data_IF_523016938056
#
_entry.id   IF_523016938056
#
_cell.length_a   1.000
_cell.length_b   1.000
_cell.length_c   1.000
_cell.angle_alpha   90.00
_cell.angle_beta   90.00
_cell.angle_gamma   90.00
#
_symmetry.space_group_name_H-M   'P 1'
#
loop_
_entity.id
_entity.type
_entity.pdbx_description
1 polymer ?
#
# COMPACT_ATOMS: atom_id res chain seq x y z
N UNK A 1 75.87 -36.79 -48.54
CA UNK A 1 75.72 -38.33 -49.52
C UNK A 1 74.82 -39.27 -48.00
N UNK A 2 73.41 -39.45 -47.76
CA UNK A 2 72.86 -39.91 -46.81
C UNK A 2 71.72 -40.58 -47.68
N UNK A 3 71.95 -41.78 -47.42
CA UNK A 3 71.27 -43.43 -47.90
C UNK A 3 69.52 -43.45 -48.20
N UNK A 4 69.10 -44.03 -49.65
CA UNK A 4 68.32 -44.44 -49.09
C UNK A 4 66.50 -44.66 -48.16
N UNK A 5 65.48 -44.35 -49.24
CA UNK A 5 64.26 -45.05 -48.74
C UNK A 5 64.28 -46.10 -48.06
N UNK A 6 63.42 -46.50 -47.72
CA UNK A 6 62.22 -47.48 -48.45
C UNK A 6 61.04 -47.74 -47.40
N UNK A 7 59.90 -47.35 -47.98
CA UNK A 7 58.59 -48.07 -47.50
C UNK A 7 58.32 -49.72 -46.91
N UNK A 8 57.57 -49.20 -45.81
CA UNK A 8 56.66 -50.66 -45.75
C UNK A 8 55.24 -50.75 -44.80
N UNK A 9 54.16 -51.04 -45.53
CA UNK A 9 53.09 -51.12 -45.67
C UNK A 9 52.02 -51.41 -44.19
N UNK A 10 50.57 -50.56 -43.84
CA UNK A 10 49.61 -50.96 -43.87
C UNK A 10 49.84 -52.13 -42.30
N UNK A 11 48.98 -51.50 -41.45
CA UNK A 11 47.47 -52.00 -40.78
C UNK A 11 46.91 -51.38 -39.69
N UNK A 12 45.91 -51.04 -39.66
CA UNK A 12 44.89 -51.08 -38.46
C UNK A 12 45.39 -50.74 -37.10
N UNK A 13 44.67 -49.52 -36.74
CA UNK A 13 43.91 -49.62 -35.45
C UNK A 13 42.88 -48.42 -35.04
N UNK A 14 41.56 -48.29 -35.56
CA UNK A 14 40.74 -47.31 -34.71
C UNK A 14 40.49 -47.51 -33.68
N UNK A 15 41.14 -46.63 -32.76
CA UNK A 15 40.69 -46.39 -31.00
C UNK A 15 40.07 -44.95 -30.85
N UNK A 16 39.07 -45.11 -31.13
CA UNK A 16 38.22 -43.66 -30.87
C UNK A 16 38.25 -43.37 -29.31
N UNK A 17 39.36 -42.66 -28.75
CA UNK A 17 39.63 -41.93 -27.12
C UNK A 17 38.60 -40.88 -26.76
N UNK A 18 37.29 -41.36 -26.03
CA UNK A 18 35.90 -40.55 -26.02
C UNK A 18 36.83 -39.01 -25.35
N UNK A 19 36.10 -37.70 -25.86
CA UNK A 19 36.35 -36.75 -25.34
C UNK A 19 35.09 -36.62 -23.82
N UNK A 20 35.96 -36.37 -22.66
CA UNK A 20 35.41 -36.32 -21.69
C UNK A 20 35.40 -34.91 -21.02
N UNK A 21 34.83 -34.21 -22.08
CA UNK A 21 34.22 -32.33 -21.58
C UNK A 21 33.40 -32.73 -20.31
N UNK A 22 34.14 -32.52 -19.13
CA UNK A 22 33.63 -32.41 -18.25
C UNK A 22 32.34 -31.11 -18.30
N UNK A 23 31.25 -31.36 -18.56
CA UNK A 23 30.22 -30.07 -18.43
C UNK A 23 30.12 -29.83 -17.20
N UNK A 24 30.74 -28.53 -16.86
CA UNK A 24 29.92 -28.30 -14.88
C UNK A 24 28.98 -27.68 -15.43
N UNK A 25 27.64 -28.50 -14.57
CA UNK A 25 26.57 -27.71 -14.76
C UNK A 25 26.41 -26.86 -13.91
N UNK A 26 26.96 -25.49 -14.88
CA UNK A 26 26.43 -24.38 -13.33
C UNK A 26 24.75 -24.22 -12.80
N UNK A 27 24.59 -25.12 -11.72
CA UNK A 27 23.55 -24.93 -11.33
C UNK A 27 23.16 -23.37 -10.91
N UNK A 28 22.89 -22.92 -11.30
CA UNK A 28 22.07 -21.76 -11.52
C UNK A 28 20.96 -21.52 -10.17
N UNK A 29 21.11 -20.44 -9.48
CA UNK A 29 20.63 -20.76 -7.75
C UNK A 29 18.94 -20.46 -8.21
N UNK A 30 18.15 -21.80 -8.47
CA UNK A 30 16.87 -21.65 -8.38
C UNK A 30 16.49 -20.33 -7.83
N UNK A 31 15.84 -19.39 -8.57
CA UNK A 31 14.91 -18.20 -7.89
C UNK A 31 14.00 -18.91 -7.03
N UNK A 32 14.06 -18.91 -6.07
CA UNK A 32 13.34 -19.10 -4.49
C UNK A 32 11.87 -18.71 -5.41
N UNK A 33 11.13 -19.32 -5.71
CA UNK A 33 9.38 -18.86 -5.97
C UNK A 33 9.29 -18.16 -4.86
N UNK A 34 9.05 -16.45 -4.59
CA UNK A 34 8.48 -16.01 -3.75
C UNK A 34 7.02 -15.70 -3.76
N UNK A 35 6.92 -17.18 -3.43
CA UNK A 35 5.28 -17.09 -2.72
C UNK A 35 4.80 -15.51 -2.16
N UNK A 36 4.23 -14.98 -2.93
CA UNK A 36 3.57 -13.32 -2.31
C UNK A 36 3.36 -14.15 -0.87
N UNK A 37 3.96 -12.76 0.07
CA UNK A 37 3.92 -13.02 1.74
C UNK A 37 2.46 -12.82 2.00
N UNK A 38 2.09 -13.85 3.02
CA UNK A 38 0.64 -13.39 3.45
C UNK A 38 0.52 -12.21 3.81
N UNK A 39 -0.69 -11.84 3.12
CA UNK A 39 -1.23 -9.58 3.68
C UNK A 39 -1.76 -9.74 5.07
N UNK A 40 -0.68 -9.09 6.28
CA UNK A 40 -1.41 -9.23 7.80
C UNK A 40 -2.50 -8.95 7.46
N UNK A 41 -3.22 -7.69 6.86
CA UNK A 41 -5.16 -7.28 6.49
C UNK A 41 -5.81 -8.09 5.57
N UNK A 42 -5.97 -9.46 6.52
CA UNK A 42 -7.60 -9.91 5.67
C UNK A 42 -8.74 -9.67 6.55
N UNK A 43 -10.25 -8.94 5.84
CA UNK A 43 -10.91 -8.36 6.47
C UNK A 43 -11.84 -9.76 7.40
N UNK A 44 -12.74 -9.77 7.82
CA UNK A 44 -13.88 -10.70 8.31
C UNK A 44 -14.26 -12.02 6.94
N UNK A 45 -14.39 -10.92 5.93
CA UNK A 45 -15.14 -11.80 4.34
C UNK A 45 -14.13 -12.19 3.66
N UNK A 46 -12.85 -12.26 4.50
CA UNK A 46 -11.84 -12.83 3.49
C UNK A 46 -10.93 -12.02 2.34
N UNK A 47 -11.25 -10.62 2.33
CA UNK A 47 -10.75 -9.94 1.48
C UNK A 47 -9.74 -8.86 2.31
N UNK A 48 -8.54 -8.61 1.16
CA UNK A 48 -7.18 -7.94 2.02
C UNK A 48 -8.24 -6.61 1.95
N UNK A 49 -8.00 -5.45 2.99
CA UNK A 49 -8.13 -3.88 2.37
C UNK A 49 -7.89 -3.58 1.24
N UNK A 50 -6.69 -3.68 0.62
CA UNK A 50 -6.29 -3.71 -0.80
C UNK A 50 -7.53 -4.27 -1.89
N UNK A 51 -7.82 -5.18 -1.85
CA UNK A 51 -8.77 -5.77 -2.43
C UNK A 51 -10.23 -4.99 -2.27
N UNK A 52 -10.55 -4.79 -0.98
CA UNK A 52 -11.57 -4.22 -0.49
C UNK A 52 -12.09 -2.84 -0.83
N UNK A 53 -10.94 -1.99 -1.36
CA UNK A 53 -10.74 -0.88 -1.49
C UNK A 53 -10.49 -0.83 -3.50
N UNK A 54 -10.16 -1.72 -3.95
CA UNK A 54 -9.85 -1.77 -5.05
C UNK A 54 -8.47 -0.81 -5.41
N UNK A 55 -7.55 -0.81 -4.26
CA UNK A 55 -5.88 -0.15 -4.12
C UNK A 55 -5.19 -0.80 -4.53
N UNK A 56 -4.23 -0.81 -4.97
CA UNK A 56 -2.75 -1.77 -5.42
C UNK A 56 -1.97 -1.95 -4.57
N UNK A 57 -1.98 -1.06 -3.44
CA UNK A 57 -0.60 -0.30 -2.40
C UNK A 57 -1.55 -1.58 -0.72
N UNK A 58 -0.71 -1.47 -0.26
CA UNK A 58 -0.95 -1.70 1.36
C UNK A 58 -1.99 -1.16 2.19
N UNK A 59 -2.63 -1.49 2.97
CA UNK A 59 -3.67 -0.13 3.85
C UNK A 59 -3.59 -0.89 4.83
N UNK A 60 -2.90 0.50 5.78
CA UNK A 60 -3.09 0.28 7.14
C UNK A 60 -4.36 1.11 7.94
N UNK A 61 -4.73 0.79 8.85
CA UNK A 61 -5.78 1.07 9.51
C UNK A 61 -5.35 0.73 11.38
N UNK A 62 -5.98 1.12 12.39
CA UNK A 62 -6.28 0.88 13.68
C UNK A 62 -5.76 -0.48 13.79
N UNK A 63 -7.30 -0.97 13.20
CA UNK A 63 -7.59 -2.71 13.30
C UNK A 63 -6.76 -3.65 12.86
N UNK A 64 -5.53 -3.04 11.44
CA UNK A 64 -4.69 -3.35 10.83
C UNK A 64 -3.41 -2.48 10.92
N UNK A 65 -2.30 -3.03 11.59
CA UNK A 65 -1.23 -2.56 12.40
C UNK A 65 0.02 -2.91 11.48
N UNK A 66 0.02 -3.64 10.58
CA UNK A 66 1.36 -4.24 10.22
C UNK A 66 1.37 -4.23 8.92
N UNK A 67 2.51 -4.28 8.35
CA UNK A 67 2.72 -3.61 7.09
C UNK A 67 3.98 -4.53 6.64
N UNK A 68 4.22 -5.30 5.20
CA UNK A 68 5.16 -5.72 5.14
C UNK A 68 6.64 -5.06 4.83
N UNK A 69 7.48 -5.34 4.80
CA UNK A 69 8.77 -4.76 4.50
C UNK A 69 8.64 -4.31 2.65
N UNK A 70 9.05 -3.48 2.47
CA UNK A 70 9.34 -3.17 0.98
C UNK A 70 8.50 -2.65 0.67
N UNK A 71 7.22 -2.83 1.02
CA UNK A 71 5.60 -2.28 0.27
C UNK A 71 5.18 -0.83 0.54
N UNK A 72 5.08 -0.64 -0.40
CA UNK A 72 4.27 1.25 -0.90
C UNK A 72 3.08 0.66 -0.04
N UNK A 73 2.13 1.97 0.72
CA UNK A 73 1.70 1.81 1.62
C UNK A 73 0.70 3.11 1.78
N UNK A 74 -0.57 2.70 2.40
CA UNK A 74 -1.44 4.13 2.54
C UNK A 74 -2.31 3.91 3.78
N UNK A 75 -2.84 4.94 4.74
CA UNK A 75 -3.63 4.54 5.61
C UNK A 75 -4.80 4.88 5.21
N UNK A 76 -5.76 3.88 5.47
CA UNK A 76 -7.32 4.25 5.63
C UNK A 76 -8.16 4.96 6.70
N UNK A 77 -8.39 6.46 6.47
CA UNK A 77 -9.35 6.81 7.09
C UNK A 77 -10.60 7.37 7.04
N UNK A 78 -11.63 6.59 7.06
CA UNK A 78 -13.20 6.56 6.65
C UNK A 78 -13.41 7.78 7.02
N UNK A 79 -13.99 8.65 6.42
CA UNK A 79 -15.33 9.93 6.59
C UNK A 79 -16.74 8.95 6.04
N UNK A 80 -17.54 8.77 7.03
CA UNK A 80 -19.22 8.36 6.80
C UNK A 80 -19.97 9.70 6.53
N UNK A 81 -20.43 9.86 5.51
CA UNK A 81 -21.74 10.97 5.07
C UNK A 81 -22.98 10.42 5.31
N UNK A 82 -23.88 11.00 5.23
CA UNK A 82 -25.13 11.43 4.86
C UNK A 82 -25.54 11.18 3.47
N UNK A 83 -26.88 10.63 2.77
CA UNK A 83 -26.56 10.79 1.35
C UNK A 83 -27.22 12.20 1.11
N UNK A 84 -27.98 13.06 2.03
CA UNK A 84 -28.30 14.48 1.85
C UNK A 84 -28.10 15.12 3.50
N UNK A 85 -27.95 16.73 2.86
CA UNK A 85 -27.86 17.35 4.79
C UNK A 85 -29.33 16.68 5.57
N UNK A 86 -29.46 15.73 5.94
CA UNK A 86 -30.55 15.26 6.75
C UNK A 86 -30.28 16.95 8.11
N UNK A 87 -29.24 17.12 8.53
CA UNK A 87 -29.28 17.99 9.39
C UNK A 87 -28.44 18.95 9.04
N UNK A 88 -28.65 20.56 9.62
CA UNK A 88 -27.50 21.63 9.17
C UNK A 88 -27.28 21.90 10.41
N UNK A 89 -26.01 22.40 11.03
CA UNK A 89 -25.45 23.26 11.88
C UNK A 89 -25.73 24.60 11.49
N UNK A 90 -26.37 25.68 12.33
CA UNK A 90 -26.38 26.63 12.63
C UNK A 90 -25.02 27.33 11.97
N UNK A 91 -25.56 28.01 10.76
CA UNK A 91 -24.63 28.92 10.03
C UNK A 91 -24.06 28.41 9.06
N UNK A 92 -23.94 26.74 9.24
CA UNK A 92 -23.44 25.90 7.53
C UNK A 92 -23.79 26.30 6.63
N UNK A 93 -23.29 26.57 5.51
CA UNK A 93 -23.59 27.01 3.99
C UNK A 93 -22.58 26.50 3.07
N UNK A 94 -23.58 25.71 2.09
CA UNK A 94 -22.88 24.99 1.19
C UNK A 94 -23.60 25.10 -0.18
N UNK A 95 -22.99 24.66 -1.29
CA UNK A 95 -23.69 25.02 -2.55
C UNK A 95 -23.64 23.70 -3.44
N UNK A 96 -23.26 22.57 -1.97
CA UNK A 96 -23.11 20.83 -2.90
C UNK A 96 -24.42 20.52 -2.37
N UNK A 97 -24.90 19.66 -3.09
CA UNK A 97 -26.18 19.38 -2.93
C UNK A 97 -25.93 17.67 -1.89
N UNK A 98 -24.70 17.13 -2.33
CA UNK A 98 -24.93 16.19 -0.82
C UNK A 98 -23.81 16.19 0.00
N UNK A 99 -23.40 15.62 1.22
CA UNK A 99 -22.17 16.02 1.49
C UNK A 99 -20.97 15.32 1.11
N UNK A 100 -21.43 14.36 0.49
CA UNK A 100 -20.13 13.51 -0.41
C UNK A 100 -19.35 14.98 -1.30
N UNK A 101 -20.28 15.14 -1.84
CA UNK A 101 -19.94 16.34 -3.36
C UNK A 101 -19.38 17.61 -2.59
N UNK A 102 -19.56 17.98 -1.18
CA UNK A 102 -19.38 19.02 -0.32
C UNK A 102 -17.58 18.93 -0.07
N UNK A 103 -17.38 17.65 0.36
CA UNK A 103 -16.24 17.26 0.91
C UNK A 103 -15.16 17.02 -0.48
N UNK A 104 -15.92 16.20 -1.65
CA UNK A 104 -14.85 16.31 -2.80
C UNK A 104 -14.37 18.05 -3.37
N UNK A 105 -15.68 18.68 -3.48
CA UNK A 105 -15.07 20.01 -3.83
C UNK A 105 -14.51 20.97 -2.09
N UNK A 106 -14.34 20.39 -1.09
CA UNK A 106 -13.72 21.26 -0.15
C UNK A 106 -12.16 20.70 0.39
N UNK A 107 -11.94 19.30 -0.20
CA UNK A 107 -10.59 18.70 -0.08
C UNK A 107 -9.58 19.26 -1.00
N UNK A 108 -8.39 19.84 -0.35
CA UNK A 108 -7.06 20.59 -1.48
C UNK A 108 -6.12 19.55 -0.98
N UNK A 109 -5.65 19.20 0.16
CA UNK A 109 -5.19 17.90 0.19
C UNK A 109 -5.13 17.29 1.13
N UNK A 110 -4.47 16.38 1.71
CA UNK A 110 -3.95 15.18 2.17
C UNK A 110 -1.98 15.33 2.81
N UNK A 111 -1.96 15.29 4.01
CA UNK A 111 -0.75 15.04 4.33
C UNK A 111 -0.19 13.89 5.29
N UNK A 112 0.88 13.77 4.99
CA UNK A 112 1.37 12.43 6.08
C UNK A 112 2.73 13.29 6.64
N UNK A 113 2.46 12.67 8.11
CA UNK A 113 3.25 13.30 8.51
C UNK A 113 3.76 11.74 9.16
N UNK A 114 4.94 10.67 8.79
CA UNK A 114 5.49 9.93 9.42
C UNK A 114 6.88 10.10 10.68
N UNK A 115 6.38 9.31 11.72
CA UNK A 115 7.70 9.35 12.99
C UNK A 115 7.92 10.69 13.01
N UNK A 116 6.92 11.45 13.26
CA UNK A 116 7.12 12.95 13.58
C UNK A 116 7.97 13.11 14.65
N UNK A 117 8.55 14.31 14.96
CA UNK A 117 9.51 14.62 15.56
C UNK A 117 11.31 13.77 15.96
N UNK A 118 11.10 12.41 15.07
CA UNK A 118 12.44 11.98 15.35
C UNK A 118 13.49 12.25 13.98
N UNK A 119 14.56 11.54 14.09
CA UNK A 119 15.30 11.72 12.78
C UNK A 119 15.15 10.80 11.73
N UNK A 120 13.93 9.89 11.63
CA UNK A 120 12.94 9.54 10.73
C UNK A 120 11.84 10.40 10.02
N UNK A 121 11.63 11.53 10.65
CA UNK A 121 10.02 11.82 10.08
C UNK A 121 10.33 12.21 8.49
N UNK A 122 9.36 11.45 7.64
CA UNK A 122 8.75 11.98 6.12
C UNK A 122 7.43 12.91 6.35
N UNK A 123 7.73 14.14 5.41
CA UNK A 123 6.38 14.59 5.48
C UNK A 123 6.03 14.37 3.76
N UNK A 124 4.75 14.11 3.39
CA UNK A 124 4.26 13.96 2.24
C UNK A 124 2.53 14.33 2.23
N UNK A 125 2.54 14.97 0.58
CA UNK A 125 1.68 16.02 0.65
C UNK A 125 0.68 15.20 -0.82
N UNK A 126 -0.64 15.12 -0.86
CA UNK A 126 -0.93 14.57 -2.19
C UNK A 126 -2.16 15.75 -2.22
N UNK A 127 -2.42 16.11 -3.43
CA UNK A 127 -3.97 16.66 -3.85
C UNK A 127 -4.74 16.02 -3.80
N UNK A 128 -5.89 16.57 -3.19
CA UNK A 128 -7.54 16.46 -3.23
C UNK A 128 -7.80 15.86 -4.52
N UNK A 129 -8.33 15.18 -5.16
CA UNK A 129 -8.28 15.07 -6.63
C UNK A 129 -9.63 13.71 -6.58
N UNK A 130 -10.00 13.43 -8.17
CA UNK A 130 -10.80 12.57 -8.15
C UNK A 130 -10.79 10.77 -7.60
N UNK A 131 -9.77 10.61 -7.29
CA UNK A 131 -9.33 9.27 -6.80
C UNK A 131 -9.91 8.99 -5.31
N UNK A 132 -10.61 9.68 -4.50
CA UNK A 132 -10.75 9.71 -2.94
C UNK A 132 -11.98 8.48 -3.40
N UNK A 133 -11.38 7.56 -2.66
CA UNK A 133 -12.69 6.24 -2.21
C UNK A 133 -14.02 6.73 -1.86
N UNK A 134 -14.75 6.50 -2.89
CA UNK A 134 -16.23 6.32 -1.81
C UNK A 134 -17.00 4.86 -2.56
N UNK A 135 -17.56 4.81 -1.57
CA UNK A 135 -18.83 3.26 -1.53
C UNK A 135 -19.08 2.74 -0.19
N UNK A 136 -19.67 1.83 0.37
CA UNK A 136 -20.38 1.73 1.65
C UNK A 136 -19.13 0.86 2.30
N UNK A 137 -19.00 1.37 3.63
CA UNK A 137 -18.08 0.51 4.29
C UNK A 137 -18.90 -0.78 4.98
N UNK A 138 -17.88 -2.22 4.85
CA UNK A 138 -18.90 -3.31 5.59
C UNK A 138 -19.56 -3.19 7.38
N UNK A 139 -18.57 -2.04 8.12
CA UNK A 139 -19.14 -1.54 9.34
C UNK A 139 -20.11 -0.74 9.23
N UNK A 140 -20.67 -0.24 8.12
CA UNK A 140 -21.54 0.79 8.02
C UNK A 140 -22.67 0.39 7.00
N UNK A 141 -22.79 -0.39 6.26
CA UNK A 141 -24.19 -0.73 5.44
C UNK A 141 -24.93 0.19 5.58
N UNK A 142 -25.17 0.73 3.90
CA UNK A 142 -26.54 1.61 3.60
C UNK A 142 -25.84 3.06 3.57
N UNK A 143 -25.06 3.20 4.46
CA UNK A 143 -24.41 4.73 4.54
C UNK A 143 -22.99 5.16 3.90
N UNK A 144 -23.25 5.85 2.72
CA UNK A 144 -21.87 6.54 2.09
C UNK A 144 -20.93 6.40 3.14
N UNK A 145 -19.21 6.67 2.57
CA UNK A 145 -18.05 6.34 2.76
C UNK A 145 -17.15 7.35 2.03
N UNK A 146 -16.15 7.81 2.31
CA UNK A 146 -15.20 8.49 1.91
C UNK A 146 -13.84 7.95 2.81
N UNK A 147 -13.29 7.41 1.74
CA UNK A 147 -11.62 7.42 2.19
C UNK A 147 -10.69 8.11 1.37
N UNK A 148 -9.38 8.78 2.22
CA UNK A 148 -8.22 9.05 1.61
C UNK A 148 -7.45 8.11 0.80
N UNK A 149 -7.45 6.55 0.65
CA UNK A 149 -6.37 5.94 0.19
C UNK A 149 -5.88 6.14 -1.32
N UNK A 150 -7.09 6.22 -1.58
CA UNK A 150 -6.51 5.84 -3.36
C UNK A 150 -5.86 7.68 -3.69
N UNK A 151 -5.83 8.69 -2.90
CA UNK A 151 -5.26 9.79 -3.29
C UNK A 151 -3.59 9.53 -3.57
N UNK A 152 -3.27 8.33 -3.23
CA UNK A 152 -1.32 8.43 -2.67
C UNK A 152 -1.41 7.62 -1.69
N UNK A 153 0.04 6.96 -2.43
CA UNK A 153 1.03 5.89 -1.69
C UNK A 153 2.31 6.36 -0.97
N UNK A 154 2.37 6.50 -0.09
CA UNK A 154 3.51 6.62 0.88
C UNK A 154 4.93 5.25 0.04
N UNK A 155 5.76 6.24 0.47
CA UNK A 155 7.59 4.66 0.06
C UNK A 155 7.23 3.90 1.18
N UNK A 156 8.13 2.79 0.59
CA UNK A 156 8.54 1.83 1.69
C UNK A 156 9.32 2.16 2.98
N UNK A 157 8.71 1.88 4.21
CA UNK A 157 9.72 2.04 5.71
C UNK A 157 10.27 0.63 5.72
N UNK A 158 11.34 0.77 6.72
CA UNK A 158 12.42 0.09 7.36
C UNK A 158 11.48 -0.70 8.41
N UNK A 159 12.17 -1.98 8.79
CA UNK A 159 11.35 -2.80 10.20
C UNK A 159 11.42 -2.00 11.27
N UNK A 160 10.36 -2.35 11.95
CA UNK A 160 9.90 -1.37 13.00
C UNK A 160 8.89 -0.88 13.36
N UNK A 161 8.70 -0.29 14.60
CA UNK A 161 7.09 0.14 14.55
C UNK A 161 7.62 1.90 13.93
N UNK A 162 6.06 2.31 13.68
CA UNK A 162 6.23 3.53 12.96
C UNK A 162 4.92 4.25 13.40
N UNK A 163 4.95 5.12 13.39
CA UNK A 163 3.80 6.70 13.55
C UNK A 163 3.60 7.12 12.29
N UNK A 164 1.72 7.13 11.98
CA UNK A 164 1.60 7.90 10.91
C UNK A 164 0.64 8.97 11.24
N UNK A 165 0.78 10.16 11.40
CA UNK A 165 0.05 11.58 11.44
C UNK A 165 -0.70 11.59 10.27
N UNK A 166 -2.25 11.69 9.98
CA UNK A 166 -3.01 12.04 9.06
C UNK A 166 -3.75 13.54 9.11
N UNK A 167 -3.19 14.20 8.26
CA UNK A 167 -3.69 15.73 8.37
C UNK A 167 -4.72 15.78 6.94
N UNK A 168 -5.88 15.78 6.86
CA UNK A 168 -6.73 17.11 6.08
C UNK A 168 -6.87 18.12 5.79
N UNK A 169 -6.65 18.65 4.72
CA UNK A 169 -6.53 20.06 4.59
C UNK A 169 -7.87 20.17 3.79
N UNK A 170 -9.40 21.62 4.17
CA UNK A 170 -10.09 21.74 3.86
C UNK A 170 -9.91 23.39 3.23
N UNK A 171 -10.40 23.43 2.51
CA UNK A 171 -10.76 24.86 1.60
C UNK A 171 -11.77 25.25 2.32
N UNK A 172 -12.94 24.90 3.02
CA UNK A 172 -14.22 25.74 3.72
C UNK A 172 -14.39 24.23 5.09
N UNK A 173 -15.06 24.90 6.15
CA UNK A 173 -16.04 23.75 6.56
C UNK A 173 -16.53 22.75 5.98
N UNK A 174 -16.40 21.19 6.11
CA UNK A 174 -17.27 20.17 6.02
C UNK A 174 -17.99 19.49 7.28
N UNK A 175 -19.22 18.78 6.60
CA UNK A 175 -20.19 18.32 7.66
C UNK A 175 -20.64 17.10 6.89
N UNK A 176 -21.13 16.19 7.50
CA UNK A 176 -21.60 14.47 7.07
C UNK A 176 -22.04 14.82 6.90
N UNK A 177 -23.35 15.47 7.44
CA UNK A 177 -24.95 15.53 7.35
C UNK A 177 -25.71 14.98 7.96
N UNK A 178 -25.46 14.40 9.49
CA UNK A 178 -25.95 13.71 10.08
C UNK A 178 -26.62 14.33 11.40
N UNK A 179 -26.13 15.22 11.41
CA UNK A 179 -26.65 16.43 13.04
C UNK A 179 -26.26 17.36 13.01
N UNK A 180 -26.35 18.04 13.44
CA UNK A 180 -26.77 19.42 13.40
C UNK A 180 -25.58 20.21 14.70
N UNK A 181 -24.76 19.40 15.40
CA UNK A 181 -23.45 19.66 16.67
C UNK A 181 -22.67 19.42 15.75
N UNK A 182 -22.04 20.71 15.48
CA UNK A 182 -20.73 20.88 14.81
C UNK A 182 -19.57 19.94 15.09
N UNK A 183 -19.74 19.68 16.35
CA UNK A 183 -18.29 19.17 17.14
C UNK A 183 -17.83 17.67 16.86
N UNK A 184 -19.50 17.29 16.12
CA UNK A 184 -19.00 15.29 15.92
C UNK A 184 -19.35 15.21 14.41
N UNK A 185 -20.08 16.69 14.00
CA UNK A 185 -20.34 16.09 12.69
C UNK A 185 -19.67 17.14 11.82
N UNK A 186 -18.68 17.73 12.19
CA UNK A 186 -17.84 18.62 11.21
C UNK A 186 -16.66 18.77 11.37
N UNK A 187 -15.75 19.24 9.88
CA UNK A 187 -14.32 19.55 10.18
C UNK A 187 -14.12 20.48 9.88
N UNK A 188 -13.37 21.28 10.40
CA UNK A 188 -13.31 23.02 10.21
C UNK A 188 -12.24 22.90 8.92
N UNK A 189 -12.61 24.36 8.12
CA UNK A 189 -11.38 25.05 7.29
C UNK A 189 -9.87 24.85 7.42
N UNK A 190 -9.10 24.24 6.75
CA UNK A 190 -7.37 24.11 7.12
C UNK A 190 -7.25 23.40 7.47
N UNK A 191 -5.98 22.77 8.22
CA UNK A 191 -5.52 21.72 8.34
C UNK A 191 -5.80 20.96 9.66
N UNK A 192 -6.55 19.64 9.45
CA UNK A 192 -6.92 18.92 10.61
C UNK A 192 -6.35 17.80 10.57
N UNK A 193 -6.09 16.98 12.06
CA UNK A 193 -5.10 16.06 12.04
C UNK A 193 -6.32 15.31 12.46
N UNK A 194 -6.44 14.14 11.02
CA UNK A 194 -7.91 12.93 11.54
C UNK A 194 -7.42 12.03 12.38
N UNK A 195 -6.62 11.74 11.93
CA UNK A 195 -5.93 10.25 12.59
C UNK A 195 -4.17 10.24 13.04
N UNK A 196 -4.18 9.25 14.25
CA UNK A 196 -2.80 8.96 13.92
C UNK A 196 -2.80 7.55 14.36
N UNK A 197 -2.18 6.76 13.82
CA UNK A 197 -1.77 5.80 13.39
C UNK A 197 -0.31 5.08 13.83
N UNK A 198 -0.31 4.18 14.67
CA UNK A 198 0.67 3.62 14.91
C UNK A 198 1.13 1.91 14.65
N UNK A 199 1.91 1.33 13.68
CA UNK A 199 1.74 -0.02 12.98
C UNK A 199 3.46 -0.45 13.21
N UNK A 200 3.30 -1.45 12.78
CA UNK A 200 4.90 -2.42 12.52
C UNK A 200 5.15 -3.15 11.08
N UNK A 201 6.07 -2.52 10.95
CA UNK A 201 6.82 -2.99 9.77
C UNK A 201 7.54 -4.44 9.80
N UNK A 202 6.99 -5.13 9.35
CA UNK A 202 7.62 -6.71 9.48
C UNK A 202 7.81 -7.20 8.65
N UNK A 203 8.74 -8.45 8.54
CA UNK A 203 9.20 -9.39 7.87
C UNK A 203 8.45 -10.43 7.73
N UNK A 204 7.69 -11.22 6.80
CA UNK A 204 6.65 -12.14 7.28
C UNK A 204 7.06 -13.10 6.56
N UNK A 205 8.47 -13.52 6.15
CA UNK A 205 9.33 -14.43 5.48
C UNK A 205 10.03 -15.31 6.85
N UNK A 206 10.13 -14.14 7.65
CA UNK A 206 10.95 -14.28 9.07
C UNK A 206 9.80 -14.83 10.18
N UNK A 207 8.49 -14.81 10.22
CA UNK A 207 7.51 -15.20 10.77
C UNK A 207 7.03 -16.61 10.32
N UNK A 208 7.53 -17.12 8.87
CA UNK A 208 7.09 -18.42 8.70
C UNK A 208 8.03 -19.58 9.66
N UNK A 209 9.23 -19.68 9.47
CA UNK A 209 10.12 -20.38 9.81
C UNK A 209 10.62 -20.65 11.33
N UNK A 210 9.11 -20.43 12.15
CA UNK A 210 8.97 -20.62 13.52
C UNK A 210 7.65 -21.74 13.81
N UNK A 211 7.61 -21.91 12.81
CA UNK A 211 6.10 -23.18 13.10
C UNK A 211 6.71 -24.46 12.35
#
# INVERSE_FOLDING_TARGET
MSLYANNRSALSALISAVGLAAAALTMSPQAAAKWPAAEPCVSPSGLTLKQQYGYSVAVVTPTCSQLPVGQRWAVSIPWIVASSFEQKPSGFETDYATPLDDFRGKLNSIEYTVDAGTAYQTNRSFPGDNKLWTGQLPSAPGQQAINTVGLGSLDPLPLGTHTAEVSWKLTAPHCDGFSADQGTSCLPQGETVVKRVTFTVIDPHAQAGQS
#
